data_IF_737844288234
#
_entry.id   IF_737844288234
#
_cell.length_a   1.000
_cell.length_b   1.000
_cell.length_c   1.000
_cell.angle_alpha   90.00
_cell.angle_beta   90.00
_cell.angle_gamma   90.00
#
_symmetry.space_group_name_H-M   'P 1'
#
loop_
_entity.id
_entity.type
_entity.pdbx_description
1 polymer ?
#
# COMPACT_ATOMS: atom_id res chain seq x y z
N UNK A 1 3.48 -17.17 -9.21
CA UNK A 1 2.45 -16.40 -8.15
C UNK A 1 2.64 -14.40 -7.75
N UNK A 2 2.98 -14.56 -7.19
CA UNK A 2 3.77 -13.44 -6.35
C UNK A 2 4.31 -12.16 -7.17
N UNK A 3 4.96 -13.08 -8.72
CA UNK A 3 5.48 -12.10 -9.94
C UNK A 3 4.43 -11.51 -10.54
N UNK A 4 3.30 -11.85 -10.69
CA UNK A 4 2.70 -11.14 -11.93
C UNK A 4 1.60 -10.76 -11.06
N UNK A 5 1.16 -10.92 -9.97
CA UNK A 5 0.67 -9.13 -9.41
C UNK A 5 1.46 -8.00 -9.04
N UNK A 6 2.57 -8.06 -9.22
CA UNK A 6 4.30 -6.99 -8.86
C UNK A 6 3.95 -6.49 -10.35
N UNK A 7 4.39 -7.52 -11.34
CA UNK A 7 4.11 -6.71 -13.12
C UNK A 7 2.73 -6.16 -13.38
N UNK A 8 1.11 -6.76 -12.61
CA UNK A 8 0.20 -6.03 -13.07
C UNK A 8 -0.05 -4.53 -12.52
N UNK A 9 0.72 -4.87 -11.28
CA UNK A 9 0.35 -2.76 -10.54
C UNK A 9 1.68 -2.14 -10.95
N UNK A 10 2.80 -2.38 -11.29
CA UNK A 10 3.56 -1.71 -12.25
C UNK A 10 2.94 -0.92 -13.91
N UNK A 11 2.67 -2.25 -14.01
CA UNK A 11 1.92 -1.50 -15.58
C UNK A 11 1.06 -0.75 -15.53
N UNK A 12 -0.10 -1.38 -14.47
CA UNK A 12 -1.03 -0.19 -14.03
C UNK A 12 -0.67 1.48 -14.14
N UNK A 13 0.36 1.59 -13.15
CA UNK A 13 1.08 2.54 -12.78
C UNK A 13 2.02 3.40 -13.91
N UNK A 14 2.36 2.62 -14.74
CA UNK A 14 3.34 3.05 -16.10
C UNK A 14 1.54 3.70 -17.08
N UNK A 15 0.99 3.01 -16.75
CA UNK A 15 -0.18 3.15 -18.06
C UNK A 15 -0.42 4.73 -17.36
N UNK A 16 -1.45 4.48 -16.05
CA UNK A 16 -1.69 5.96 -15.73
C UNK A 16 -1.03 7.24 -15.54
N UNK A 17 0.34 7.07 -15.95
CA UNK A 17 1.62 7.63 -16.03
C UNK A 17 1.63 8.31 -17.25
N UNK A 18 1.60 7.67 -18.25
CA UNK A 18 1.74 7.83 -19.57
C UNK A 18 0.39 8.22 -20.28
N UNK A 19 -0.60 7.98 -19.48
CA UNK A 19 -1.71 8.82 -20.25
C UNK A 19 -2.65 9.36 -18.74
N UNK A 20 -2.26 10.82 -18.68
CA UNK A 20 -2.58 11.61 -17.20
C UNK A 20 -4.47 11.81 -17.27
N UNK A 21 -5.13 12.01 -19.01
CA UNK A 21 -6.26 12.74 -18.91
C UNK A 21 -6.82 11.27 -19.61
N UNK A 22 -6.28 10.14 -19.38
CA UNK A 22 -7.32 9.03 -19.97
C UNK A 22 -6.36 7.58 -19.22
N UNK A 23 -6.90 8.09 -18.06
CA UNK A 23 -6.22 6.79 -16.88
C UNK A 23 -6.97 5.50 -16.96
N UNK A 24 -6.51 4.17 -16.31
CA UNK A 24 -7.30 2.97 -16.47
C UNK A 24 -8.61 3.09 -15.90
N UNK A 25 -9.45 3.07 -16.51
CA UNK A 25 -10.62 2.98 -16.32
C UNK A 25 -11.41 2.15 -17.16
N UNK A 26 -12.65 1.48 -17.06
CA UNK A 26 -13.65 0.59 -17.86
C UNK A 26 -13.73 0.68 -18.77
N UNK A 27 -13.94 2.13 -19.77
CA UNK A 27 -13.84 2.26 -21.39
C UNK A 27 -12.68 1.03 -21.76
N UNK A 28 -11.75 0.75 -20.91
CA UNK A 28 -10.17 0.00 -22.02
C UNK A 28 -10.94 -1.28 -21.54
N UNK A 29 -11.64 -1.83 -21.27
CA UNK A 29 -12.36 -2.84 -21.01
C UNK A 29 -13.45 -3.70 -22.08
N UNK A 30 -14.12 -2.31 -22.80
CA UNK A 30 -15.49 -2.38 -23.83
C UNK A 30 -16.51 -2.40 -22.61
N UNK A 31 -16.65 -2.27 -21.45
CA UNK A 31 -17.58 -2.41 -20.36
C UNK A 31 -18.74 -1.45 -20.43
N UNK A 32 -18.54 -0.38 -20.57
CA UNK A 32 -19.73 0.64 -20.57
C UNK A 32 -19.41 2.11 -21.43
N UNK A 33 -20.27 3.43 -21.76
CA UNK A 33 -19.93 4.38 -22.23
C UNK A 33 -19.59 5.46 -21.47
N UNK A 34 -19.60 5.06 -19.54
CA UNK A 34 -19.51 6.06 -18.75
C UNK A 34 -18.48 5.41 -18.20
N UNK A 35 -16.84 6.14 -18.32
CA UNK A 35 -16.08 5.45 -17.67
C UNK A 35 -16.18 5.80 -16.63
N UNK A 36 -15.47 4.69 -15.97
CA UNK A 36 -14.88 4.37 -14.27
C UNK A 36 -13.63 3.98 -13.85
N UNK A 37 -13.53 4.68 -12.99
CA UNK A 37 -11.83 4.53 -12.90
C UNK A 37 -11.79 3.04 -12.14
N UNK A 38 -10.64 2.27 -12.42
CA UNK A 38 -10.32 1.20 -12.17
C UNK A 38 -9.07 1.32 -11.11
N UNK A 39 -9.01 0.48 -10.14
CA UNK A 39 -8.00 0.59 -8.85
C UNK A 39 -7.25 -0.87 -9.26
N UNK A 40 -5.89 -0.65 -9.37
CA UNK A 40 -5.28 -1.94 -8.85
C UNK A 40 -4.21 -1.61 -7.79
N UNK A 41 -4.59 -2.25 -6.87
CA UNK A 41 -3.54 -2.48 -5.13
C UNK A 41 -2.75 -3.92 -4.98
N UNK A 42 -1.75 -3.66 -4.41
CA UNK A 42 -0.96 -4.52 -3.65
C UNK A 42 -2.11 -5.51 -2.76
N UNK A 43 -2.24 -7.36 -2.80
CA UNK A 43 -3.27 -7.90 -1.83
C UNK A 43 -1.85 -8.36 -0.87
N UNK A 44 -2.45 -7.25 0.68
CA UNK A 44 -1.78 -8.20 1.52
C UNK A 44 -2.42 -9.62 2.11
N UNK A 45 -1.86 -10.35 2.68
CA UNK A 45 -1.68 -11.32 3.28
C UNK A 45 -2.84 -11.56 4.52
N UNK A 46 -3.99 -11.86 5.48
CA UNK A 46 -4.50 -11.59 6.34
C UNK A 46 -3.70 -11.28 7.77
N UNK A 47 -2.80 -12.25 7.64
CA UNK A 47 -1.41 -11.06 8.65
C UNK A 47 -1.23 -10.34 8.45
N UNK A 48 -0.27 -9.99 7.47
CA UNK A 48 -0.28 -8.82 7.27
C UNK A 48 -1.37 -7.13 7.53
N UNK A 49 -2.19 -7.89 7.18
CA UNK A 49 -3.49 -6.86 7.31
C UNK A 49 -3.84 -6.64 8.54
N UNK A 50 -3.85 -7.53 9.63
CA UNK A 50 -4.15 -7.56 10.70
C UNK A 50 -2.81 -6.57 11.54
N UNK A 51 -1.66 -7.49 11.29
CA UNK A 51 -0.14 -5.94 11.63
C UNK A 51 -0.19 -5.16 11.03
N UNK A 52 -0.99 -4.59 9.87
CA UNK A 52 -0.99 -3.09 9.38
C UNK A 52 -2.05 -2.26 10.41
N UNK A 53 -2.83 -2.72 10.65
CA UNK A 53 -3.71 -2.57 11.39
C UNK A 53 -3.42 -1.93 12.77
N UNK A 54 -2.46 -3.31 13.40
CA UNK A 54 -1.78 -2.99 14.79
C UNK A 54 -1.59 -2.21 14.88
N UNK A 55 -0.33 -2.25 13.89
CA UNK A 55 0.96 -0.91 13.49
C UNK A 55 0.26 0.77 13.55
N UNK A 56 -0.78 0.66 12.79
CA UNK A 56 -1.45 1.49 12.71
C UNK A 56 -1.94 2.16 14.20
N UNK A 57 -2.82 1.96 14.88
CA UNK A 57 -3.16 2.03 16.45
C UNK A 57 -1.77 2.36 17.20
N UNK A 58 -0.45 1.56 17.26
CA UNK A 58 0.28 1.94 17.85
C UNK A 58 1.13 2.86 17.55
N UNK A 59 1.26 3.50 16.18
CA UNK A 59 1.62 4.37 15.79
C UNK A 59 1.29 5.68 16.44
N UNK A 60 -0.26 5.43 16.31
CA UNK A 60 -1.00 6.68 17.02
C UNK A 60 -1.00 7.07 18.43
N UNK A 61 -1.02 5.56 18.81
CA UNK A 61 -0.65 6.02 20.68
C UNK A 61 0.51 7.07 20.75
N UNK A 62 1.64 6.17 19.98
CA UNK A 62 3.12 6.82 19.97
C UNK A 62 3.39 7.99 19.34
N UNK A 63 2.72 8.84 18.73
CA UNK A 63 3.05 9.84 18.03
C UNK A 63 3.61 9.87 16.48
N UNK A 64 3.49 8.65 15.85
CA UNK A 64 4.32 8.27 14.67
C UNK A 64 3.02 9.38 13.65
N UNK A 65 3.99 10.06 13.12
CA UNK A 65 3.09 10.74 11.89
C UNK A 65 2.81 9.59 10.47
N UNK A 66 4.01 8.84 10.37
CA UNK A 66 3.83 7.76 9.11
C UNK A 66 3.59 6.31 9.40
N UNK A 67 2.89 6.03 8.61
CA UNK A 67 2.68 3.80 8.58
C UNK A 67 2.31 3.96 6.91
N UNK A 68 3.06 2.91 6.51
CA UNK A 68 2.71 2.56 4.85
C UNK A 68 3.51 1.22 4.88
N UNK A 69 3.01 0.88 3.84
CA UNK A 69 3.16 -0.49 3.29
C UNK A 69 3.63 -0.27 2.04
N UNK A 70 4.99 -1.64 1.56
CA UNK A 70 5.71 -1.89 0.21
C UNK A 70 6.05 -2.54 0.27
N UNK A 71 5.86 -3.38 -1.05
CA UNK A 71 6.37 -4.80 -0.80
C UNK A 71 5.90 -5.80 -0.27
N UNK A 72 4.28 -5.79 0.33
CA UNK A 72 3.76 -6.30 1.20
C UNK A 72 4.57 -6.13 2.94
N UNK A 73 5.68 -5.31 3.07
CA UNK A 73 6.20 -4.98 4.32
C UNK A 73 5.34 -3.69 4.82
N UNK A 74 5.45 -3.78 6.28
CA UNK A 74 5.09 -2.49 6.91
C UNK A 74 5.80 -1.80 7.58
N UNK A 75 6.31 -0.49 8.02
CA UNK A 75 6.86 0.77 8.08
C UNK A 75 6.60 1.61 8.58
N UNK A 76 6.92 2.10 9.45
CA UNK A 76 6.42 3.27 10.99
C UNK A 76 7.86 4.19 10.72
N UNK A 77 7.43 5.95 10.80
CA UNK A 77 8.80 6.18 10.83
C UNK A 77 7.72 7.48 11.71
N UNK A 78 8.30 8.46 12.37
CA UNK A 78 8.06 9.67 13.79
C UNK A 78 7.37 11.08 13.15
N UNK A 79 9.17 10.99 12.28
CA UNK A 79 8.99 12.45 11.79
C UNK A 79 9.58 12.22 10.24
N UNK A 80 10.01 13.08 9.35
CA UNK A 80 10.31 13.34 8.18
C UNK A 80 11.95 13.23 8.19
N UNK A 81 12.49 13.37 9.42
CA UNK A 81 14.20 13.19 9.71
C UNK A 81 14.16 11.88 10.96
N UNK A 82 13.52 11.00 11.08
CA UNK A 82 13.64 10.00 11.97
C UNK A 82 13.46 8.44 10.82
N UNK A 83 14.32 8.07 11.62
CA UNK A 83 14.27 6.34 10.51
C UNK A 83 13.58 5.65 10.28
N UNK A 84 13.16 5.17 9.87
CA UNK A 84 12.10 4.07 8.96
C UNK A 84 11.99 2.71 9.64
N UNK A 85 10.86 2.27 10.49
CA UNK A 85 10.82 1.24 11.32
C UNK A 85 10.49 0.47 10.49
N UNK A 86 10.86 -1.38 10.37
CA UNK A 86 10.45 -2.00 9.58
C UNK A 86 9.49 -2.97 10.67
N UNK A 87 8.24 -3.04 10.61
CA UNK A 87 7.66 -3.97 11.10
C UNK A 87 7.11 -5.11 11.05
N UNK A 88 8.31 -6.26 11.19
CA UNK A 88 7.92 -7.86 10.26
C UNK A 88 6.91 -8.59 11.33
N UNK A 89 6.60 -8.22 12.22
CA UNK A 89 5.97 -9.09 13.53
C UNK A 89 5.40 -8.17 14.88
N UNK A 90 3.97 -8.56 15.47
CA UNK A 90 3.74 -7.97 16.64
C UNK A 90 4.27 -7.80 17.73
N UNK A 91 5.46 -8.38 18.24
CA UNK A 91 6.19 -8.05 18.95
C UNK A 91 7.35 -7.32 19.07
N UNK A 92 7.48 -6.84 18.14
CA UNK A 92 8.39 -5.52 17.71
C UNK A 92 7.72 -3.81 17.93
N UNK A 93 6.10 -4.46 17.66
CA UNK A 93 5.36 -2.84 17.90
C UNK A 93 5.46 -3.09 19.59
N UNK A 94 5.85 -3.92 20.47
CA UNK A 94 5.59 -3.68 21.97
C UNK A 94 7.31 -2.99 22.10
N UNK A 95 8.23 -3.55 21.44
CA UNK A 95 9.66 -2.96 21.38
C UNK A 95 9.75 -1.50 21.50
N UNK A 96 8.56 -0.91 20.62
CA UNK A 96 8.33 0.71 20.50
C UNK A 96 7.45 1.28 22.08
N UNK A 97 9.03 1.25 22.81
CA UNK A 97 8.38 2.38 23.98
C UNK A 97 8.91 4.17 23.81
#
# INVERSE_FOLDING_TARGET
MFAILKLLLASAIKFNRSQPENRLNTSHLGATDKPLPIYVVEHLSADNKSLHAAARARAKELGFRFVWVRNGHIFMRKSEDSDRIFVDNAEKLKELY
#
